data_IF_480117752073
#
_entry.id   IF_480117752073
#
_cell.length_a   1.000
_cell.length_b   1.000
_cell.length_c   1.000
_cell.angle_alpha   90.00
_cell.angle_beta   90.00
_cell.angle_gamma   90.00
#
_symmetry.space_group_name_H-M   'P 1'
#
loop_
_entity.id
_entity.type
_entity.pdbx_description
1 polymer ?
#
# COMPACT_ATOMS: atom_id res chain seq x y z
N UNK A 1 -96.51 -8.53 71.59
CA UNK A 1 -95.93 -9.09 72.67
C UNK A 1 -96.36 -10.68 72.18
N UNK A 2 -95.61 -11.15 71.80
CA UNK A 2 -96.50 -12.96 71.85
C UNK A 2 -96.41 -13.32 72.72
N UNK A 3 -97.63 -14.02 72.75
CA UNK A 3 -97.80 -14.86 74.60
C UNK A 3 -97.62 -15.73 74.34
N UNK A 4 -96.44 -16.25 75.06
CA UNK A 4 -95.89 -17.61 75.83
C UNK A 4 -96.47 -18.07 76.82
N UNK A 5 -96.57 -19.31 76.54
CA UNK A 5 -97.58 -20.34 77.77
C UNK A 5 -96.29 -20.31 79.07
N UNK A 6 -96.40 -19.63 79.88
CA UNK A 6 -95.52 -19.63 81.03
C UNK A 6 -96.73 -20.19 81.78
N UNK A 7 -96.10 -21.73 82.18
CA UNK A 7 -96.67 -21.97 83.28
C UNK A 7 -96.69 -20.91 84.71
N UNK A 8 -98.04 -20.33 84.40
CA UNK A 8 -98.47 -19.85 85.37
C UNK A 8 -99.24 -19.93 86.80
N UNK A 9 -98.30 -20.13 87.98
CA UNK A 9 -99.13 -20.21 88.98
C UNK A 9 -99.75 -19.23 89.52
N UNK A 10 -100.98 -19.36 90.05
CA UNK A 10 -101.41 -18.26 90.34
C UNK A 10 -102.15 -18.43 92.41
N UNK A 11 -101.62 -17.51 93.40
CA UNK A 11 -101.77 -17.50 94.28
C UNK A 11 -102.35 -16.81 95.13
N UNK A 12 -103.52 -16.36 95.18
CA UNK A 12 -103.94 -14.80 95.61
C UNK A 12 -104.08 -14.05 94.97
N UNK A 13 -103.82 -12.90 94.83
CA UNK A 13 -103.85 -12.01 93.70
C UNK A 13 -102.13 -11.54 93.75
N UNK A 14 -101.33 -12.81 93.91
CA UNK A 14 -100.11 -12.97 93.41
C UNK A 14 -99.70 -13.80 92.38
N UNK A 15 -99.22 -13.13 91.57
CA UNK A 15 -98.73 -13.90 89.90
C UNK A 15 -97.32 -14.40 90.70
N UNK A 16 -97.05 -15.94 90.32
CA UNK A 16 -95.54 -16.48 90.27
C UNK A 16 -94.97 -17.17 89.13
N UNK A 17 -93.85 -16.46 88.46
CA UNK A 17 -93.52 -16.97 87.39
C UNK A 17 -92.11 -17.93 87.66
N UNK A 18 -91.89 -19.11 87.15
CA UNK A 18 -90.45 -19.99 87.15
C UNK A 18 -89.84 -18.58 86.45
N UNK A 19 -88.43 -18.44 87.54
CA UNK A 19 -87.60 -17.84 86.68
C UNK A 19 -86.96 -18.58 85.78
N UNK A 20 -86.75 -19.80 85.78
CA UNK A 20 -85.61 -20.46 84.82
C UNK A 20 -86.46 -20.44 83.47
N UNK A 21 -87.55 -20.52 82.96
CA UNK A 21 -88.37 -19.97 82.18
C UNK A 21 -88.37 -18.84 81.32
N UNK A 22 -88.31 -17.94 82.26
CA UNK A 22 -88.00 -16.10 82.13
C UNK A 22 -86.59 -16.52 81.04
N UNK A 23 -85.76 -16.42 82.48
CA UNK A 23 -83.69 -16.34 81.40
C UNK A 23 -84.01 -17.53 79.98
N UNK A 24 -84.56 -18.07 80.23
CA UNK A 24 -84.08 -19.12 78.72
C UNK A 24 -85.03 -18.44 77.79
N UNK A 25 -85.97 -17.70 78.15
CA UNK A 25 -86.67 -17.27 77.08
C UNK A 25 -85.89 -16.01 76.31
N UNK A 26 -85.31 -15.46 77.36
CA UNK A 26 -84.65 -13.64 77.45
C UNK A 26 -83.39 -14.17 76.39
N UNK A 27 -82.44 -15.30 77.30
CA UNK A 27 -81.35 -15.76 76.45
C UNK A 27 -81.46 -16.40 75.12
N UNK A 28 -83.08 -16.97 74.63
CA UNK A 28 -82.99 -17.44 73.42
C UNK A 28 -83.22 -16.68 72.54
N UNK A 29 -83.46 -15.15 72.61
CA UNK A 29 -84.23 -13.95 71.73
C UNK A 29 -83.10 -13.29 71.47
N UNK A 30 -81.74 -13.27 73.26
CA UNK A 30 -80.84 -12.26 72.79
C UNK A 30 -79.81 -13.02 71.73
N UNK A 31 -79.50 -14.50 71.89
CA UNK A 31 -79.07 -15.42 70.60
C UNK A 31 -79.81 -15.16 69.50
N UNK A 32 -81.00 -15.15 69.21
CA UNK A 32 -81.52 -14.77 67.99
C UNK A 32 -81.33 -13.51 67.56
N UNK A 33 -80.98 -12.40 67.85
CA UNK A 33 -80.52 -10.93 67.70
C UNK A 33 -78.61 -11.25 67.11
N UNK A 34 -77.59 -11.95 67.88
CA UNK A 34 -76.55 -12.20 67.89
C UNK A 34 -76.50 -13.33 66.65
N UNK A 35 -77.34 -13.95 66.44
CA UNK A 35 -77.32 -15.24 64.75
C UNK A 35 -77.38 -13.79 63.70
N UNK A 36 -78.26 -13.27 63.98
CA UNK A 36 -78.96 -11.95 62.52
C UNK A 36 -77.80 -11.44 62.41
N UNK A 37 -76.82 -10.60 63.52
CA UNK A 37 -75.86 -9.93 63.24
C UNK A 37 -74.89 -10.43 62.70
N UNK A 38 -74.79 -11.91 63.18
CA UNK A 38 -73.32 -12.32 62.90
C UNK A 38 -73.59 -12.74 61.21
N UNK A 39 -74.89 -13.00 60.73
CA UNK A 39 -75.46 -13.58 59.18
C UNK A 39 -75.31 -12.26 58.73
N UNK A 40 -75.55 -11.06 59.15
CA UNK A 40 -74.87 -9.70 58.48
C UNK A 40 -73.59 -9.13 57.86
N UNK A 41 -73.29 -9.71 59.33
CA UNK A 41 -71.49 -9.32 58.96
C UNK A 41 -70.75 -10.34 57.79
N UNK A 42 -71.32 -11.69 57.95
CA UNK A 42 -71.02 -12.47 57.22
C UNK A 42 -71.34 -12.65 55.38
N UNK A 43 -72.44 -11.89 55.38
CA UNK A 43 -73.05 -11.16 54.15
C UNK A 43 -72.58 -10.07 53.80
N UNK A 44 -71.75 -9.19 54.42
CA UNK A 44 -71.24 -7.84 54.03
C UNK A 44 -69.64 -8.58 53.85
N UNK A 45 -68.79 -9.16 54.51
CA UNK A 45 -67.51 -10.15 54.30
C UNK A 45 -67.67 -10.63 52.90
N UNK A 46 -68.82 -11.55 52.67
CA UNK A 46 -68.97 -12.36 51.33
C UNK A 46 -68.13 -11.22 49.80
N UNK A 47 -69.55 -10.09 50.01
CA UNK A 47 -69.11 -9.10 49.46
C UNK A 47 -68.62 -8.44 48.77
N UNK A 48 -67.35 -8.12 50.03
CA UNK A 48 -65.87 -7.58 50.13
C UNK A 48 -65.31 -8.55 50.11
N UNK A 49 -65.38 -9.99 50.03
CA UNK A 49 -64.26 -10.66 49.19
C UNK A 49 -64.59 -11.18 47.75
N UNK A 50 -66.11 -11.05 47.43
CA UNK A 50 -66.25 -10.95 45.66
C UNK A 50 -65.57 -9.28 44.93
N UNK A 51 -65.82 -8.78 45.66
CA UNK A 51 -65.49 -7.96 44.85
C UNK A 51 -63.53 -7.52 44.92
N UNK A 52 -62.90 -8.05 46.19
CA UNK A 52 -61.83 -8.03 46.16
C UNK A 52 -60.77 -9.20 44.90
N UNK A 53 -61.66 -10.16 45.01
CA UNK A 53 -61.57 -11.23 44.05
C UNK A 53 -61.09 -10.90 42.85
N UNK A 54 -62.52 -10.22 42.27
CA UNK A 54 -62.57 -9.80 40.59
C UNK A 54 -61.73 -8.10 40.68
N UNK A 55 -60.71 -7.70 41.87
CA UNK A 55 -60.37 -6.73 41.93
C UNK A 55 -58.69 -7.37 41.73
N UNK A 56 -58.39 -8.58 41.96
CA UNK A 56 -56.96 -9.15 42.06
C UNK A 56 -57.11 -9.87 41.01
N UNK A 57 -58.04 -9.98 39.82
CA UNK A 57 -58.06 -11.02 38.77
C UNK A 57 -57.97 -9.96 37.61
N UNK A 58 -57.86 -8.75 37.52
CA UNK A 58 -58.14 -7.29 36.60
C UNK A 58 -56.27 -7.01 37.02
N UNK A 59 -55.77 -7.24 37.64
CA UNK A 59 -54.72 -6.94 38.69
C UNK A 59 -53.67 -7.58 37.56
N UNK A 60 -53.75 -9.15 37.91
CA UNK A 60 -53.20 -9.99 37.21
C UNK A 60 -52.99 -10.03 35.88
N UNK A 61 -54.23 -9.45 35.50
CA UNK A 61 -54.40 -9.67 33.61
C UNK A 61 -53.13 -7.83 33.30
N UNK A 62 -53.81 -6.98 33.94
CA UNK A 62 -51.99 -6.13 33.60
C UNK A 62 -50.76 -6.31 34.04
N UNK A 63 -51.08 -7.24 34.89
CA UNK A 63 -49.35 -7.84 35.32
C UNK A 63 -48.50 -8.34 34.38
N UNK A 64 -49.70 -9.51 33.68
CA UNK A 64 -49.55 -10.32 32.49
C UNK A 64 -49.00 -9.28 31.16
N UNK A 65 -49.79 -8.09 30.71
CA UNK A 65 -49.49 -7.33 30.06
C UNK A 65 -48.12 -6.77 30.11
N UNK A 66 -47.67 -5.94 31.25
CA UNK A 66 -46.71 -5.61 31.41
C UNK A 66 -45.69 -6.33 31.55
N UNK A 67 -45.61 -7.98 31.80
CA UNK A 67 -44.58 -9.02 32.19
C UNK A 67 -44.19 -8.90 30.18
N UNK A 68 -44.93 -9.56 29.41
CA UNK A 68 -45.16 -9.64 27.95
C UNK A 68 -44.02 -8.18 27.15
N UNK A 69 -44.83 -7.27 28.04
CA UNK A 69 -44.24 -5.86 27.13
C UNK A 69 -42.77 -5.89 27.88
N UNK A 70 -42.40 -6.30 29.12
CA UNK A 70 -41.00 -6.01 28.99
C UNK A 70 -40.20 -6.95 28.58
N UNK A 71 -40.77 -8.37 28.29
CA UNK A 71 -39.35 -9.38 27.72
C UNK A 71 -39.67 -8.86 26.13
N UNK A 72 -40.58 -8.43 25.52
CA UNK A 72 -40.48 -7.45 24.48
C UNK A 72 -39.45 -6.61 23.98
N UNK A 73 -39.38 -5.43 25.03
CA UNK A 73 -38.36 -4.50 25.14
C UNK A 73 -36.93 -4.59 25.26
N UNK A 74 -36.81 -5.80 26.61
CA UNK A 74 -35.96 -6.97 26.93
C UNK A 74 -34.75 -7.42 25.38
N UNK A 75 -35.59 -8.18 24.63
CA UNK A 75 -35.02 -8.66 23.31
C UNK A 75 -34.53 -7.61 22.23
N UNK A 76 -35.61 -6.86 22.32
CA UNK A 76 -35.40 -5.66 21.63
C UNK A 76 -33.82 -4.73 22.15
N UNK A 77 -34.04 -4.52 23.12
CA UNK A 77 -32.78 -3.73 23.25
C UNK A 77 -31.36 -4.92 23.42
N UNK A 78 -31.41 -5.64 23.72
CA UNK A 78 -29.91 -6.68 23.74
C UNK A 78 -29.57 -7.01 22.24
N UNK A 79 -30.26 -6.93 21.05
CA UNK A 79 -30.24 -7.21 19.77
C UNK A 79 -29.22 -6.01 18.96
N UNK A 80 -29.52 -4.82 19.17
CA UNK A 80 -28.99 -3.70 18.53
C UNK A 80 -27.81 -2.98 19.70
N UNK A 81 -27.82 -3.10 20.52
CA UNK A 81 -26.45 -2.89 21.29
C UNK A 81 -25.37 -3.85 21.01
N UNK A 82 -25.82 -4.87 21.25
CA UNK A 82 -24.29 -6.18 20.53
C UNK A 82 -24.22 -6.11 19.28
N UNK A 83 -24.84 -5.49 18.45
CA UNK A 83 -24.77 -5.43 16.50
C UNK A 83 -24.29 -4.13 16.32
N UNK A 84 -24.31 -2.86 16.96
CA UNK A 84 -23.44 -1.49 17.53
C UNK A 84 -22.11 -1.76 18.02
N UNK A 85 -21.82 -2.48 19.11
CA UNK A 85 -20.63 -2.72 19.68
C UNK A 85 -19.53 -3.51 18.90
N UNK A 86 -20.42 -4.49 18.00
CA UNK A 86 -19.36 -4.98 17.14
C UNK A 86 -18.87 -4.45 15.98
N UNK A 87 -20.06 -3.80 15.18
CA UNK A 87 -19.69 -2.61 14.13
C UNK A 87 -18.67 -1.46 14.92
N UNK A 88 -18.66 -0.82 15.82
CA UNK A 88 -17.44 0.10 16.56
C UNK A 88 -16.20 -0.87 16.14
N UNK A 89 -16.51 -2.02 17.14
CA UNK A 89 -14.90 -2.73 17.02
C UNK A 89 -14.13 -2.92 16.09
N UNK A 90 -15.43 -3.51 14.69
CA UNK A 90 -14.81 -3.56 13.71
C UNK A 90 -14.16 -2.36 12.94
N UNK A 91 -14.95 -1.03 12.95
CA UNK A 91 -14.82 0.18 12.97
C UNK A 91 -13.09 0.56 13.02
N UNK A 92 -13.04 0.78 14.49
CA UNK A 92 -11.96 0.34 15.02
C UNK A 92 -10.51 0.20 14.25
N UNK A 93 -11.31 -1.63 14.05
CA UNK A 93 -9.81 -2.48 13.77
C UNK A 93 -9.21 -1.70 12.37
N UNK A 94 -10.04 -1.47 11.51
CA UNK A 94 -10.32 -1.10 10.28
C UNK A 94 -9.07 0.45 10.15
N UNK A 95 -9.31 1.56 10.80
CA UNK A 95 -8.90 2.14 11.60
C UNK A 95 -7.59 2.02 11.68
N UNK A 96 -7.36 1.43 12.83
CA UNK A 96 -5.90 1.53 13.42
C UNK A 96 -5.47 0.65 11.85
N UNK A 97 -5.61 -0.65 11.33
CA UNK A 97 -5.06 -0.64 9.87
C UNK A 97 -4.70 0.08 8.98
N UNK A 98 -5.38 1.51 8.79
CA UNK A 98 -5.30 2.38 7.87
C UNK A 98 -4.23 3.62 8.26
N UNK A 99 -4.23 3.95 9.48
CA UNK A 99 -3.39 4.48 10.53
C UNK A 99 -1.97 3.74 10.58
N UNK A 100 -1.90 2.55 10.64
CA UNK A 100 -0.31 1.82 10.43
C UNK A 100 -0.30 2.11 8.86
N UNK A 101 -1.16 1.42 8.11
CA UNK A 101 -0.56 1.70 6.62
C UNK A 101 -0.33 3.27 6.09
N UNK A 102 -0.94 4.33 6.48
CA UNK A 102 -0.09 5.48 6.23
C UNK A 102 0.85 5.66 6.56
N UNK A 103 1.13 5.26 8.11
CA UNK A 103 2.30 5.65 8.32
C UNK A 103 3.35 4.67 7.78
N UNK A 104 3.41 3.52 7.82
CA UNK A 104 4.63 3.47 6.79
C UNK A 104 4.94 3.81 5.09
N UNK A 105 3.46 3.82 4.65
CA UNK A 105 3.84 4.59 3.03
C UNK A 105 4.39 5.92 3.60
N UNK A 106 4.33 6.95 4.16
CA UNK A 106 4.85 8.35 4.40
C UNK A 106 6.32 8.02 5.11
N UNK A 107 6.85 7.10 5.94
CA UNK A 107 7.96 6.24 6.21
C UNK A 107 8.91 6.01 5.00
N UNK A 108 8.38 5.23 3.86
CA UNK A 108 8.88 5.09 2.48
C UNK A 108 9.08 5.93 1.77
N UNK A 109 8.28 6.75 1.79
CA UNK A 109 8.42 7.91 0.66
C UNK A 109 9.85 8.66 1.50
N UNK A 110 9.73 9.51 2.78
CA UNK A 110 10.83 10.01 3.51
C UNK A 110 12.37 9.50 2.93
N UNK A 111 12.12 7.71 3.08
CA UNK A 111 12.93 7.43 3.03
C UNK A 111 14.00 7.81 1.12
N UNK A 112 12.77 7.49 0.41
CA UNK A 112 12.85 7.59 -0.83
C UNK A 112 13.38 9.13 -1.40
N UNK A 113 12.49 9.74 -0.53
CA UNK A 113 13.18 11.44 -1.31
C UNK A 113 14.78 11.51 -0.84
N UNK A 114 14.72 11.20 0.42
CA UNK A 114 16.59 11.24 1.28
C UNK A 114 17.14 10.87 0.35
N UNK A 115 17.07 9.42 -0.56
CA UNK A 115 18.28 8.64 -1.00
C UNK A 115 18.11 9.23 -2.41
N UNK A 116 16.89 9.73 -2.99
CA UNK A 116 17.18 11.01 -4.27
C UNK A 116 17.53 12.60 -4.27
N UNK A 117 17.97 12.92 -3.02
CA UNK A 117 18.63 13.99 -2.57
C UNK A 117 19.98 13.89 -2.58
N UNK A 118 20.62 13.22 -1.84
CA UNK A 118 21.70 12.56 -1.96
C UNK A 118 22.39 12.29 -3.27
N UNK A 119 21.49 11.35 -4.20
CA UNK A 119 22.26 11.03 -5.30
C UNK A 119 22.39 12.32 -6.18
N UNK A 120 21.58 13.31 -6.10
CA UNK A 120 21.49 14.71 -6.73
C UNK A 120 22.79 15.18 -6.34
N UNK A 121 22.93 16.02 -4.83
CA UNK A 121 24.36 15.85 -4.36
C UNK A 121 25.68 15.45 -4.96
N UNK A 122 25.88 14.31 -4.77
CA UNK A 122 26.49 13.13 -5.46
C UNK A 122 26.45 13.25 -7.21
N UNK A 123 25.96 13.78 -7.83
CA UNK A 123 25.39 13.66 -9.16
C UNK A 123 26.37 15.35 -10.03
N UNK A 124 26.04 16.56 -8.91
CA UNK A 124 26.38 17.55 -8.93
C UNK A 124 27.86 17.85 -8.67
N UNK A 125 28.51 17.28 -7.79
CA UNK A 125 29.69 16.67 -7.38
C UNK A 125 30.31 16.04 -8.22
N UNK A 126 30.17 14.84 -9.00
CA UNK A 126 30.82 14.71 -9.95
C UNK A 126 30.62 15.49 -11.28
N UNK A 127 29.68 16.35 -11.34
CA UNK A 127 29.51 17.04 -12.92
C UNK A 127 31.08 18.13 -12.55
N UNK A 128 30.44 18.63 -11.49
CA UNK A 128 32.16 19.70 -11.52
C UNK A 128 32.84 19.30 -11.46
N UNK A 129 33.75 17.80 -11.30
CA UNK A 129 34.80 16.78 -11.38
C UNK A 129 35.35 16.60 -12.36
N UNK A 130 34.09 16.41 -13.50
CA UNK A 130 34.53 16.43 -14.99
C UNK A 130 34.75 17.75 -15.56
N UNK A 131 34.21 18.46 -15.00
CA UNK A 131 34.42 20.01 -15.97
C UNK A 131 35.44 20.73 -15.59
N UNK A 132 36.42 20.16 -14.65
CA UNK A 132 37.63 20.55 -14.06
C UNK A 132 38.80 19.66 -14.80
N UNK A 133 38.05 18.36 -15.16
CA UNK A 133 39.28 17.82 -15.94
C UNK A 133 39.05 17.85 -17.11
N UNK A 134 37.99 18.35 -17.76
CA UNK A 134 37.78 18.52 -19.00
C UNK A 134 38.45 20.01 -19.20
N UNK A 135 38.76 20.89 -18.39
CA UNK A 135 39.69 22.29 -18.51
C UNK A 135 41.18 21.91 -18.30
N UNK A 136 41.64 20.64 -17.48
CA UNK A 136 43.09 20.31 -17.51
C UNK A 136 43.25 19.99 -18.57
N UNK A 137 42.30 18.81 -19.63
CA UNK A 137 42.85 18.54 -20.57
C UNK A 137 43.23 19.25 -21.94
N UNK A 138 42.36 20.80 -21.86
CA UNK A 138 42.32 21.11 -23.08
C UNK A 138 43.61 22.13 -22.75
N UNK A 139 43.97 22.34 -21.08
CA UNK A 139 45.42 23.06 -20.62
C UNK A 139 46.66 22.64 -21.09
N UNK A 140 46.86 21.45 -21.08
CA UNK A 140 47.57 20.35 -21.29
C UNK A 140 47.84 20.34 -22.80
N UNK A 141 46.73 20.32 -23.31
CA UNK A 141 46.58 20.44 -25.29
C UNK A 141 47.19 21.74 -25.88
N UNK A 142 47.00 22.83 -25.27
CA UNK A 142 47.27 23.64 -25.18
C UNK A 142 49.04 24.05 -25.53
N UNK A 143 49.51 23.63 -24.14
CA UNK A 143 50.89 23.81 -23.78
C UNK A 143 51.56 22.88 -24.54
N UNK A 144 51.30 21.59 -24.76
CA UNK A 144 51.45 20.17 -25.96
C UNK A 144 51.85 21.05 -27.42
N UNK A 145 50.51 21.75 -28.09
CA UNK A 145 50.82 22.51 -29.47
C UNK A 145 51.98 23.43 -29.50
N UNK A 146 51.85 24.44 -28.46
CA UNK A 146 53.29 25.41 -27.71
C UNK A 146 54.51 24.82 -27.50
N UNK A 147 54.57 23.67 -27.34
CA UNK A 147 55.86 22.89 -27.57
C UNK A 147 56.42 22.32 -28.65
N UNK A 148 55.42 21.69 -29.71
CA UNK A 148 55.73 21.10 -30.76
C UNK A 148 56.10 21.79 -31.76
N UNK A 149 55.58 23.56 -31.56
CA UNK A 149 55.89 24.35 -32.35
C UNK A 149 57.35 25.12 -32.71
N UNK A 150 57.89 24.55 -31.45
CA UNK A 150 58.98 25.25 -30.32
C UNK A 150 60.06 24.19 -31.61
N UNK A 151 59.86 22.77 -31.75
CA UNK A 151 60.28 21.89 -32.20
C UNK A 151 60.48 21.92 -34.03
N UNK A 152 59.71 22.79 -34.32
CA UNK A 152 59.74 22.50 -35.82
C UNK A 152 60.90 23.78 -36.61
N UNK A 153 61.61 24.61 -35.93
CA UNK A 153 62.65 25.51 -36.36
C UNK A 153 64.00 25.09 -36.94
N UNK A 154 64.29 23.35 -36.67
CA UNK A 154 65.67 23.24 -36.67
C UNK A 154 65.78 21.83 -37.49
N UNK A 155 64.98 22.00 -38.76
CA UNK A 155 65.92 20.70 -39.84
C UNK A 155 65.06 20.84 -41.18
N UNK A 156 65.94 21.83 -41.56
CA UNK A 156 66.06 22.23 -42.63
C UNK A 156 66.97 21.24 -43.60
N UNK A 157 66.73 20.76 -44.79
CA UNK A 157 67.87 20.15 -45.35
C UNK A 157 67.25 18.63 -45.66
N UNK A 158 66.84 17.71 -46.62
CA UNK A 158 67.21 17.29 -48.08
C UNK A 158 66.33 16.80 -48.66
N UNK A 159 66.28 16.86 -49.65
CA UNK A 159 66.33 15.73 -51.18
C UNK A 159 64.93 15.03 -51.56
N UNK A 160 64.34 15.92 -52.84
CA UNK A 160 63.58 15.16 -53.70
C UNK A 160 64.18 13.58 -54.15
N UNK A 161 62.99 12.71 -53.97
CA UNK A 161 62.87 11.72 -55.10
C UNK A 161 62.34 10.30 -54.40
N UNK A 162 61.49 9.84 -55.36
CA UNK A 162 60.72 8.38 -55.44
C UNK A 162 59.60 8.14 -54.51
N UNK A 163 58.44 7.95 -55.19
CA UNK A 163 57.50 7.13 -55.40
C UNK A 163 57.76 6.01 -55.15
N UNK A 164 57.17 5.70 -53.69
CA UNK A 164 56.90 3.97 -53.10
C UNK A 164 55.93 4.17 -52.68
N UNK A 165 54.78 3.58 -52.52
CA UNK A 165 54.04 3.67 -51.89
C UNK A 165 54.22 3.39 -50.40
N UNK A 166 54.17 4.40 -49.46
CA UNK A 166 54.63 4.14 -47.85
C UNK A 166 53.88 3.11 -47.27
N UNK A 167 54.56 2.06 -46.75
CA UNK A 167 53.47 1.44 -46.21
C UNK A 167 53.35 1.39 -44.87
N UNK A 168 52.07 2.64 -44.97
CA UNK A 168 51.21 3.09 -43.69
C UNK A 168 50.37 2.22 -43.21
N UNK A 169 49.96 1.25 -43.70
CA UNK A 169 48.79 0.57 -43.17
C UNK A 169 48.94 -1.02 -43.01
N UNK A 170 50.28 -1.49 -42.63
CA UNK A 170 50.09 -2.99 -41.90
C UNK A 170 49.84 -3.12 -40.50
N UNK A 171 48.58 -4.62 -40.72
CA UNK A 171 48.37 -4.63 -39.31
C UNK A 171 48.58 -6.17 -38.83
N UNK A 172 48.14 -6.38 -37.97
CA UNK A 172 48.04 -7.77 -37.16
C UNK A 172 46.96 -8.53 -37.14
N UNK A 173 46.80 -9.85 -37.06
CA UNK A 173 45.42 -10.44 -36.79
C UNK A 173 45.89 -10.63 -35.27
N UNK A 174 44.78 -10.17 -34.36
CA UNK A 174 44.69 -10.81 -33.14
C UNK A 174 44.14 -12.20 -32.61
N UNK A 175 43.85 -12.96 -33.93
CA UNK A 175 43.18 -14.46 -33.62
C UNK A 175 42.81 -14.71 -34.69
N UNK A 176 42.98 -15.75 -35.51
CA UNK A 176 42.55 -16.41 -36.71
C UNK A 176 41.32 -16.32 -36.99
N UNK A 177 40.83 -16.34 -38.30
CA UNK A 177 39.99 -15.78 -38.79
C UNK A 177 39.60 -16.34 -40.06
N UNK A 178 38.50 -17.57 -40.42
CA UNK A 178 37.68 -18.32 -41.08
C UNK A 178 36.68 -17.03 -42.00
N UNK A 179 37.29 -17.42 -43.14
CA UNK A 179 35.93 -16.09 -44.29
C UNK A 179 34.72 -17.18 -44.28
N UNK A 180 33.62 -16.23 -43.85
CA UNK A 180 32.47 -16.44 -43.72
C UNK A 180 32.04 -16.78 -45.52
N UNK A 181 32.36 -15.93 -45.88
CA UNK A 181 31.94 -16.08 -47.41
C UNK A 181 33.26 -15.60 -48.29
N UNK A 182 32.53 -15.91 -49.46
CA UNK A 182 33.91 -16.07 -50.82
C UNK A 182 34.70 -15.13 -51.07
N UNK A 183 34.44 -13.78 -50.69
CA UNK A 183 35.06 -13.07 -50.19
C UNK A 183 35.53 -12.33 -48.85
N UNK A 184 35.68 -12.78 -47.63
CA UNK A 184 36.37 -12.64 -46.76
C UNK A 184 37.70 -13.56 -47.20
N UNK A 185 38.80 -12.94 -46.75
CA UNK A 185 40.10 -13.12 -46.23
C UNK A 185 40.11 -14.15 -44.97
N UNK A 186 40.70 -15.11 -45.54
CA UNK A 186 41.10 -16.02 -44.38
C UNK A 186 42.54 -15.70 -43.78
N UNK A 187 43.05 -16.03 -42.80
CA UNK A 187 43.99 -15.27 -41.83
C UNK A 187 44.61 -16.24 -40.62
N UNK A 188 45.31 -16.22 -39.75
CA UNK A 188 45.86 -16.65 -38.32
C UNK A 188 46.35 -15.51 -37.69
N UNK A 189 45.90 -16.01 -36.71
CA UNK A 189 46.30 -15.38 -35.53
C UNK A 189 47.85 -14.56 -35.81
N UNK A 190 48.47 -13.76 -35.26
CA UNK A 190 50.03 -12.79 -35.32
C UNK A 190 50.23 -12.77 -37.13
N UNK A 191 49.36 -12.92 -38.23
CA UNK A 191 49.92 -12.68 -39.50
C UNK A 191 49.81 -11.08 -39.93
N UNK A 192 50.63 -10.85 -40.63
CA UNK A 192 50.46 -9.41 -40.95
C UNK A 192 49.50 -8.90 -42.36
N UNK A 193 48.59 -8.25 -42.22
CA UNK A 193 47.85 -7.76 -43.13
C UNK A 193 48.16 -6.21 -44.08
N UNK A 194 48.24 -6.03 -45.19
CA UNK A 194 48.32 -4.84 -45.68
C UNK A 194 46.88 -4.33 -45.82
N UNK A 195 46.36 -2.93 -45.15
CA UNK A 195 45.03 -2.63 -45.88
C UNK A 195 44.87 -1.18 -46.43
N UNK A 196 44.32 -1.01 -47.33
CA UNK A 196 44.44 -0.19 -48.66
C UNK A 196 43.46 0.43 -48.84
N UNK A 197 42.47 -0.16 -48.24
CA UNK A 197 41.22 0.77 -48.19
C UNK A 197 39.92 -0.26 -46.85
N UNK A 198 39.78 1.62 -46.05
CA UNK A 198 38.67 1.41 -45.29
C UNK A 198 36.96 1.67 -45.42
N UNK A 199 36.65 1.34 -46.34
CA UNK A 199 35.16 1.95 -47.10
C UNK A 199 34.30 1.84 -46.06
N UNK A 200 34.08 1.14 -44.78
CA UNK A 200 33.05 0.77 -43.44
C UNK A 200 33.59 0.16 -42.28
N UNK A 201 33.29 0.82 -40.97
CA UNK A 201 33.36 0.25 -39.75
C UNK A 201 33.59 -0.91 -39.22
N UNK A 202 33.59 -2.05 -40.21
CA UNK A 202 33.43 -3.85 -39.78
C UNK A 202 34.21 -4.22 -40.97
N UNK A 203 34.11 -3.46 -42.05
CA UNK A 203 34.76 -4.66 -43.15
C UNK A 203 35.77 -3.79 -44.01
N UNK A 204 37.13 -4.13 -44.15
CA UNK A 204 38.32 -2.98 -44.78
C UNK A 204 38.70 -4.08 -46.25
N UNK A 205 39.03 -3.61 -47.25
CA UNK A 205 39.79 -4.22 -48.25
C UNK A 205 41.15 -4.13 -47.64
N UNK A 206 41.41 -5.39 -47.99
CA UNK A 206 43.19 -5.42 -47.98
C UNK A 206 43.89 -6.88 -48.01
N UNK A 207 45.10 -7.33 -48.11
CA UNK A 207 45.58 -8.74 -48.42
C UNK A 207 46.67 -9.11 -46.94
N UNK A 208 46.59 -10.65 -47.15
CA UNK A 208 47.85 -11.40 -46.80
C UNK A 208 49.03 -10.87 -46.97
N UNK A 209 49.76 -10.71 -46.27
CA UNK A 209 51.31 -10.61 -46.89
C UNK A 209 52.10 -11.78 -46.36
N UNK A 210 51.03 -13.09 -45.97
CA UNK A 210 51.79 -14.42 -46.12
C UNK A 210 51.12 -15.12 -47.36
N UNK A 211 49.89 -15.31 -47.39
CA UNK A 211 49.42 -15.91 -48.82
C UNK A 211 49.69 -15.29 -49.65
N UNK A 212 49.40 -14.35 -50.00
CA UNK A 212 48.83 -12.72 -50.66
C UNK A 212 47.45 -12.56 -51.13
N UNK A 213 46.74 -13.37 -51.00
CA UNK A 213 45.10 -13.31 -50.96
C UNK A 213 45.07 -11.74 -50.73
N UNK A 214 43.97 -11.71 -51.49
CA UNK A 214 43.43 -10.31 -51.30
C UNK A 214 41.74 -10.71 -50.77
N UNK A 215 40.87 -9.98 -50.16
CA UNK A 215 39.62 -10.19 -49.20
C UNK A 215 38.88 -8.73 -48.14
N UNK A 216 37.97 -8.94 -47.93
CA UNK A 216 37.54 -8.14 -47.36
C UNK A 216 37.92 -9.13 -45.69
N UNK A 217 38.13 -7.98 -44.43
CA UNK A 217 38.98 -8.16 -43.53
C UNK A 217 38.26 -7.48 -42.43
N UNK A 218 37.68 -8.29 -41.09
CA UNK A 218 37.02 -7.96 -39.99
C UNK A 218 37.77 -6.88 -39.84
N UNK A 219 37.52 -5.69 -39.42
CA UNK A 219 38.39 -4.59 -38.41
C UNK A 219 38.70 -4.95 -36.91
N UNK A 220 37.59 -5.27 -36.43
CA UNK A 220 37.61 -6.19 -35.12
C UNK A 220 38.93 -7.26 -35.18
N UNK A 221 39.43 -7.84 -35.74
CA UNK A 221 39.86 -8.98 -35.84
C UNK A 221 41.58 -8.50 -36.15
N UNK A 222 42.06 -7.38 -36.15
CA UNK A 222 43.19 -6.88 -36.51
C UNK A 222 43.24 -5.73 -35.54
N UNK A 223 45.09 -5.25 -35.51
CA UNK A 223 45.24 -4.61 -34.58
C UNK A 223 46.85 -3.53 -35.48
N UNK A 224 46.14 -2.60 -35.30
CA UNK A 224 47.44 -1.37 -36.33
C UNK A 224 48.58 -1.85 -35.39
N UNK A 225 49.67 -1.82 -35.94
CA UNK A 225 51.15 -2.14 -35.50
C UNK A 225 52.18 -0.54 -35.59
N UNK A 226 51.35 0.55 -36.09
CA UNK A 226 52.08 1.45 -36.11
C UNK A 226 51.16 2.20 -34.51
N UNK A 227 52.38 3.24 -33.49
CA UNK A 227 52.21 3.51 -32.25
C UNK A 227 51.11 5.21 -32.63
N UNK A 228 50.88 5.67 -33.83
CA UNK A 228 50.17 6.65 -34.16
C UNK A 228 48.72 6.40 -34.29
N UNK A 229 48.24 5.34 -34.37
CA UNK A 229 47.18 5.31 -34.83
C UNK A 229 46.09 4.68 -33.39
N UNK A 230 46.85 3.97 -32.56
CA UNK A 230 46.34 4.30 -31.12
C UNK A 230 46.15 5.35 -30.48
N UNK A 231 46.59 6.65 -30.66
CA UNK A 231 46.19 7.85 -30.15
C UNK A 231 44.70 8.26 -31.11
N UNK A 232 45.12 8.08 -32.57
CA UNK A 232 43.34 8.63 -33.57
C UNK A 232 42.53 7.76 -33.05
N UNK A 233 42.70 6.20 -32.33
CA UNK A 233 41.56 5.58 -32.00
C UNK A 233 41.12 6.03 -30.95
N UNK A 234 41.96 6.65 -29.28
CA UNK A 234 41.81 6.93 -28.48
C UNK A 234 40.76 8.33 -28.89
N UNK A 235 40.96 9.18 -29.93
CA UNK A 235 40.31 10.16 -29.85
C UNK A 235 39.15 9.82 -31.01
N UNK A 236 38.62 8.66 -31.52
CA UNK A 236 37.58 8.47 -31.82
C UNK A 236 36.64 7.92 -30.86
N UNK A 237 37.45 7.45 -29.94
CA UNK A 237 36.55 6.40 -28.81
C UNK A 237 35.97 7.40 -28.00
N UNK A 238 36.42 8.74 -27.68
CA UNK A 238 36.47 9.81 -27.34
C UNK A 238 35.13 10.27 -27.98
N UNK A 239 35.58 10.87 -28.86
CA UNK A 239 34.37 10.92 -29.82
C UNK A 239 32.94 10.48 -29.62
N UNK A 240 33.16 9.36 -29.72
CA UNK A 240 31.46 7.97 -29.71
C UNK A 240 31.51 8.06 -28.79
N UNK A 241 31.84 8.09 -27.48
CA UNK A 241 31.37 8.31 -25.99
C UNK A 241 30.76 9.42 -25.79
N UNK A 242 30.97 11.04 -26.36
CA UNK A 242 30.61 12.29 -26.68
C UNK A 242 29.52 12.31 -27.48
N UNK A 243 28.97 11.51 -28.81
CA UNK A 243 28.21 11.24 -29.33
C UNK A 243 27.13 10.52 -28.48
N UNK A 244 27.87 9.42 -28.25
CA UNK A 244 26.65 8.47 -27.66
C UNK A 244 25.88 9.27 -26.38
N UNK A 245 26.64 10.01 -25.47
CA UNK A 245 25.71 10.60 -24.25
C UNK A 245 25.05 11.72 -24.80
N UNK A 246 25.28 12.61 -25.51
CA UNK A 246 24.43 13.61 -26.51
C UNK A 246 23.52 12.88 -26.73
N UNK A 247 22.94 11.82 -27.08
CA UNK A 247 21.94 11.36 -27.69
C UNK A 247 21.26 10.33 -26.63
N UNK A 248 21.46 9.67 -25.82
CA UNK A 248 21.72 9.70 -24.60
C UNK A 248 20.44 11.14 -23.64
N UNK A 249 20.98 11.86 -23.86
CA UNK A 249 20.35 13.29 -23.21
C UNK A 249 19.26 13.68 -23.84
N UNK A 250 19.21 13.83 -25.03
CA UNK A 250 17.98 13.91 -25.82
C UNK A 250 17.36 13.24 -25.77
N UNK A 251 17.55 11.85 -25.92
CA UNK A 251 15.96 10.83 -25.46
C UNK A 251 15.70 11.10 -24.34
N UNK A 252 16.37 11.15 -23.28
CA UNK A 252 15.77 11.60 -21.44
C UNK A 252 14.67 12.48 -21.65
N UNK A 253 15.65 13.52 -22.30
CA UNK A 253 14.77 14.87 -22.59
C UNK A 253 13.24 15.02 -23.15
N UNK A 254 13.68 14.06 -24.18
CA UNK A 254 11.80 13.67 -25.18
C UNK A 254 11.36 12.77 -24.08
N UNK A 255 11.55 12.24 -22.99
CA UNK A 255 11.26 10.96 -22.64
C UNK A 255 10.22 12.01 -21.09
N UNK A 256 10.91 12.84 -21.02
CA UNK A 256 10.53 13.92 -19.74
C UNK A 256 9.39 14.74 -20.08
N UNK A 257 9.45 15.23 -21.55
CA UNK A 257 8.32 16.03 -22.39
C UNK A 257 7.13 14.99 -22.30
N UNK A 258 7.01 14.20 -23.16
CA UNK A 258 6.10 13.00 -23.23
C UNK A 258 5.47 12.61 -21.85
N UNK A 259 6.10 12.19 -20.48
CA UNK A 259 5.66 12.24 -19.51
C UNK A 259 5.00 13.34 -18.83
N UNK A 260 5.42 14.91 -19.14
CA UNK A 260 5.06 16.18 -18.65
C UNK A 260 3.36 15.69 -18.99
N UNK A 261 3.53 15.71 -20.65
CA UNK A 261 2.00 15.98 -21.91
C UNK A 261 1.35 14.55 -21.14
N UNK A 262 1.41 13.34 -20.40
CA UNK A 262 0.97 12.51 -20.05
C UNK A 262 0.27 12.44 -18.84
N UNK A 263 0.88 13.27 -18.04
CA UNK A 263 0.17 13.87 -16.84
C UNK A 263 -0.75 15.23 -16.81
N UNK A 264 -0.87 15.93 -18.28
CA UNK A 264 -1.21 17.27 -18.35
C UNK A 264 -2.78 16.77 -19.05
N UNK A 265 -2.80 15.53 -19.10
CA UNK A 265 -4.37 14.45 -19.88
C UNK A 265 -4.69 14.35 -18.85
N UNK A 266 -4.51 13.91 -17.63
CA UNK A 266 -5.00 12.84 -16.87
C UNK A 266 -5.50 13.70 -15.48
N UNK A 267 -5.31 14.86 -15.34
CA UNK A 267 -6.42 15.78 -14.51
C UNK A 267 -8.21 15.99 -14.76
N UNK A 268 -9.03 15.67 -14.01
CA UNK A 268 -10.37 15.96 -14.33
C UNK A 268 -10.73 17.40 -14.19
#
# INVERSE_FOLDING_TARGET
MKEFNLIRLTIGHYTVYDKRIKYKVMNNECLAEEIKLADGEEQELRTLLDYKEGSIFEQDKQLNIIKKRKEYIERRLETPESKLKVKLLTRGKLINKIFKSKKSETQYFRTSLLMKAGREEALVEYKKEIELLQENISITSVQLLMSEKGNIEKKDQCTQSLDTPTAESIYTARTDYHGIWSHHLSFSEGEQLEIYEKADSFNWSGRSLVSGDEGKIPSSYIRSTSGIDRKKDAVFSVANISFTTLELTEMNKQRKANIALFNKFQLP
#
